data_IF_659740949722
#
_entry.id   IF_659740949722
#
_cell.length_a   1.000
_cell.length_b   1.000
_cell.length_c   1.000
_cell.angle_alpha   90.00
_cell.angle_beta   90.00
_cell.angle_gamma   90.00
#
_symmetry.space_group_name_H-M   'P 1'
#
loop_
_entity.id
_entity.type
_entity.pdbx_description
1 polymer ?
#
# COMPACT_ATOMS: atom_id res chain seq x y z
N UNK A 1 -3.81 -1.49 -11.51
CA UNK A 1 -4.15 -2.08 -10.28
C UNK A 1 -3.29 -1.08 -9.27
N UNK A 2 -3.90 -0.50 -7.70
CA UNK A 2 -2.51 0.82 -7.23
C UNK A 2 -2.59 -0.28 -6.11
N UNK A 3 -1.24 -0.22 -6.04
CA UNK A 3 -0.31 -0.96 -4.90
C UNK A 3 -0.42 -0.03 -3.49
N UNK A 4 -1.36 -0.30 -1.97
CA UNK A 4 -1.36 0.51 -1.14
C UNK A 4 -0.31 -0.11 -0.30
N UNK A 5 0.30 0.52 0.82
CA UNK A 5 1.54 -0.11 1.28
C UNK A 5 1.22 0.40 3.19
N UNK A 6 0.66 -0.66 4.09
CA UNK A 6 0.40 0.59 5.22
C UNK A 6 2.06 -0.17 5.95
N UNK A 7 1.84 0.49 6.91
CA UNK A 7 3.25 0.27 7.97
C UNK A 7 2.90 0.03 9.11
N UNK A 8 4.08 -0.50 10.22
CA UNK A 8 3.91 -0.09 11.84
C UNK A 8 1.96 -0.19 12.31
N UNK A 9 1.79 0.55 13.18
CA UNK A 9 0.09 0.17 13.45
C UNK A 9 -0.89 0.47 12.71
N UNK A 10 -0.34 1.00 11.64
CA UNK A 10 -1.58 0.84 10.19
C UNK A 10 -1.52 -0.40 10.34
N UNK A 11 -0.98 -0.91 9.79
CA UNK A 11 -0.59 -2.58 9.38
C UNK A 11 -1.48 -3.54 10.21
N UNK A 12 -1.40 -3.64 11.09
CA UNK A 12 -2.36 -3.88 12.41
C UNK A 12 -4.14 -3.60 12.54
N UNK A 13 -4.09 -2.37 12.12
CA UNK A 13 -5.15 -1.95 11.59
C UNK A 13 -5.84 -2.79 10.88
N UNK A 14 -5.06 -2.40 9.28
CA UNK A 14 -5.82 -2.50 7.85
C UNK A 14 -6.02 -4.23 8.36
N UNK A 15 -4.73 -4.84 8.95
CA UNK A 15 -5.16 -6.22 8.94
C UNK A 15 -6.40 -6.56 9.70
N UNK A 16 -6.76 -6.19 10.94
CA UNK A 16 -7.72 -6.45 11.99
C UNK A 16 -9.09 -6.21 11.04
N UNK A 17 -9.01 -4.91 10.53
CA UNK A 17 -10.10 -4.32 9.90
C UNK A 17 -10.64 -4.22 8.83
N UNK A 18 -9.67 -4.83 7.50
CA UNK A 18 -10.00 -4.61 6.38
C UNK A 18 -10.22 -6.14 6.08
N UNK A 19 -11.47 -6.13 5.24
CA UNK A 19 -11.80 -7.40 4.69
C UNK A 19 -12.45 -7.20 3.46
N UNK A 20 -11.94 -8.44 1.95
CA UNK A 20 -12.76 -7.87 0.71
C UNK A 20 -14.10 -7.50 0.98
N UNK A 21 -14.44 -6.10 0.34
CA UNK A 21 -15.58 -5.14 -0.19
C UNK A 21 -15.80 -4.96 1.09
N UNK A 22 -14.58 -4.13 2.25
CA UNK A 22 -15.23 -3.29 2.99
C UNK A 22 -14.76 -1.85 2.17
N UNK A 23 -15.62 -0.78 2.68
CA UNK A 23 -15.33 0.64 2.27
C UNK A 23 -14.49 1.32 3.20
N UNK A 24 -12.94 1.99 2.48
CA UNK A 24 -12.38 2.50 3.63
C UNK A 24 -11.65 3.57 2.41
N UNK A 25 -11.38 4.32 3.22
CA UNK A 25 -10.67 5.72 2.93
C UNK A 25 -9.28 5.70 3.18
N UNK A 26 -8.17 6.13 2.20
CA UNK A 26 -6.83 5.95 2.65
C UNK A 26 -6.20 7.58 2.19
N UNK A 27 -5.19 8.23 2.58
CA UNK A 27 -4.37 9.19 2.48
C UNK A 27 -2.99 8.34 2.41
N UNK A 28 -2.53 8.84 1.73
CA UNK A 28 -0.47 8.97 1.89
C UNK A 28 -0.38 9.83 0.48
N UNK A 29 1.16 9.56 0.67
CA UNK A 29 2.33 9.84 -0.52
C UNK A 29 2.60 8.80 -1.57
N UNK A 30 2.34 9.26 -2.83
CA UNK A 30 2.90 8.62 -3.88
C UNK A 30 4.61 8.28 -3.94
N UNK A 31 4.96 6.98 -4.16
CA UNK A 31 6.44 6.61 -3.99
C UNK A 31 6.39 5.52 -5.57
N UNK A 32 7.25 5.92 -6.07
CA UNK A 32 7.62 5.25 -7.49
C UNK A 32 9.15 4.97 -6.61
N UNK A 33 9.19 3.39 -6.55
CA UNK A 33 10.53 2.65 -6.69
C UNK A 33 11.41 1.86 -7.90
N UNK A 34 12.33 2.08 -7.92
CA UNK A 34 13.06 0.86 -9.05
C UNK A 34 13.91 -0.16 -8.21
N UNK A 35 13.48 -1.43 -9.21
CA UNK A 35 14.01 -2.61 -8.36
C UNK A 35 14.28 -3.47 -9.44
N UNK A 36 15.73 -4.19 -9.28
CA UNK A 36 15.86 -4.83 -10.46
C UNK A 36 15.36 -6.65 -9.99
N UNK A 37 15.17 -7.02 -10.72
CA UNK A 37 14.64 -9.00 -10.57
C UNK A 37 15.60 -9.24 -11.00
N UNK A 38 15.55 -11.00 -10.51
CA UNK A 38 16.45 -11.80 -10.59
C UNK A 38 16.96 -11.88 -12.18
N UNK A 39 15.95 -11.96 -13.04
CA UNK A 39 16.25 -11.91 -14.11
C UNK A 39 17.08 -10.36 -14.91
N UNK A 40 17.38 -9.59 -13.85
CA UNK A 40 18.47 -8.68 -14.65
C UNK A 40 17.41 -7.56 -15.04
N UNK A 41 16.03 -7.81 -14.96
CA UNK A 41 14.92 -7.00 -15.53
C UNK A 41 14.53 -5.36 -14.49
N UNK A 42 14.72 -4.55 -15.43
CA UNK A 42 14.45 -3.51 -13.90
C UNK A 42 12.66 -3.25 -13.71
N UNK A 43 12.17 -3.15 -12.86
CA UNK A 43 10.76 -3.41 -12.85
C UNK A 43 10.77 -1.80 -12.23
N UNK A 44 9.47 -0.68 -12.38
CA UNK A 44 8.93 0.28 -11.67
C UNK A 44 8.08 0.05 -11.07
N UNK A 45 7.17 -0.10 -9.80
CA UNK A 45 6.47 0.13 -9.01
C UNK A 45 6.37 1.44 -8.47
N UNK A 46 5.22 1.77 -8.75
CA UNK A 46 4.02 3.15 -8.16
C UNK A 46 3.59 2.45 -7.36
N UNK A 47 3.68 2.58 -6.13
CA UNK A 47 3.00 2.67 -4.50
C UNK A 47 2.16 4.18 -4.00
N UNK A 48 1.21 3.68 -3.53
CA UNK A 48 1.05 4.86 -2.34
C UNK A 48 1.42 4.27 -1.01
N UNK A 49 2.03 5.08 -0.07
CA UNK A 49 2.27 4.92 1.09
C UNK A 49 1.65 5.42 2.40
N UNK A 50 0.61 4.90 2.97
CA UNK A 50 -0.44 4.98 3.31
C UNK A 50 -0.10 5.61 5.30
N UNK A 51 -0.54 7.06 4.72
CA UNK A 51 -0.44 7.93 6.61
C UNK A 51 -1.42 7.97 7.20
N UNK A 52 -2.71 7.73 6.54
CA UNK A 52 -3.91 8.06 7.55
C UNK A 52 -4.97 6.71 6.55
N UNK A 53 -5.60 5.75 7.10
CA UNK A 53 -6.77 4.67 7.44
C UNK A 53 -7.69 5.03 7.64
N UNK A 54 -8.87 5.31 7.25
CA UNK A 54 -10.28 5.48 7.96
C UNK A 54 -11.51 4.62 7.43
N UNK A 55 -11.65 3.81 8.20
CA UNK A 55 -13.06 3.00 8.24
C UNK A 55 -14.15 3.53 7.90
N UNK A 56 -15.09 3.24 6.94
CA UNK A 56 -16.25 3.73 6.21
C UNK A 56 -17.68 2.72 6.62
#
# INVERSE_FOLDING_TARGET
MCTVVFFNRLAEIASKYLKKGGKVYIEGSLRTRKWKDQSGNEKEVTEIRADVLQLL
#
